data_IF_807465820139
#
_entry.id   IF_807465820139
#
_cell.length_a   1.000
_cell.length_b   1.000
_cell.length_c   1.000
_cell.angle_alpha   90.00
_cell.angle_beta   90.00
_cell.angle_gamma   90.00
#
_symmetry.space_group_name_H-M   'P 1'
#
loop_
_entity.id
_entity.type
_entity.pdbx_description
1 polymer ?
#
# COMPACT_ATOMS: atom_id res chain seq x y z
N UNK A 1 -11.00 -9.69 3.16
CA UNK A 1 -9.50 -9.65 3.29
C UNK A 1 -8.79 -11.07 3.51
N UNK A 2 -9.18 -11.93 4.22
CA UNK A 2 -8.26 -13.73 4.08
C UNK A 2 -8.01 -13.59 3.17
N UNK A 3 -8.71 -14.02 1.91
CA UNK A 3 -8.19 -14.75 0.84
C UNK A 3 -7.02 -13.89 0.20
N UNK A 4 -7.18 -12.32 0.33
CA UNK A 4 -6.30 -11.98 -0.39
C UNK A 4 -4.77 -11.96 0.04
N UNK A 5 -5.25 -11.83 1.55
CA UNK A 5 -3.48 -11.64 2.38
C UNK A 5 -3.08 -13.43 2.08
N UNK A 6 -3.83 -14.21 1.73
CA UNK A 6 -3.45 -15.65 1.67
C UNK A 6 -2.73 -15.22 0.12
N UNK A 7 -3.16 -14.62 -0.53
CA UNK A 7 -2.10 -14.57 -2.39
C UNK A 7 -0.82 -13.83 -2.11
N UNK A 8 -0.60 -13.28 -1.43
CA UNK A 8 0.67 -12.34 -0.73
C UNK A 8 1.46 -13.15 0.01
N UNK A 9 0.61 -13.98 1.07
CA UNK A 9 1.75 -14.75 1.16
C UNK A 9 2.37 -16.20 1.00
N UNK A 10 1.54 -16.60 -0.25
CA UNK A 10 2.37 -17.67 -0.83
C UNK A 10 3.19 -17.10 -2.12
N UNK A 11 2.90 -15.72 -2.39
CA UNK A 11 3.81 -15.26 -3.36
C UNK A 11 5.14 -14.41 -3.02
N UNK A 12 4.90 -14.06 -1.35
CA UNK A 12 6.01 -13.62 -0.66
C UNK A 12 6.61 -14.72 0.01
N UNK A 13 6.19 -15.95 -0.20
CA UNK A 13 7.24 -17.22 0.38
C UNK A 13 8.63 -17.53 -0.49
N UNK A 14 9.00 -17.01 -1.58
CA UNK A 14 9.60 -16.73 -2.67
C UNK A 14 10.74 -16.23 -2.75
N UNK A 15 10.54 -14.97 -2.03
CA UNK A 15 10.85 -13.62 -2.21
C UNK A 15 11.05 -12.83 -1.04
N UNK A 16 11.32 -14.06 0.27
CA UNK A 16 11.97 -13.73 1.91
C UNK A 16 10.77 -12.57 2.49
N UNK A 17 9.49 -12.44 1.98
CA UNK A 17 8.14 -11.31 2.43
C UNK A 17 7.77 -11.16 0.91
N UNK A 18 6.11 -10.41 1.63
CA UNK A 18 5.53 -9.75 0.14
C UNK A 18 6.47 -9.04 -0.48
N UNK A 19 6.03 -9.05 -2.30
CA UNK A 19 7.19 -8.42 -2.90
C UNK A 19 5.69 -7.91 -3.62
N UNK A 20 5.75 -6.16 -4.05
CA UNK A 20 5.25 -5.85 -4.87
C UNK A 20 5.79 -5.42 -5.90
N UNK A 21 5.08 -5.99 -7.39
CA UNK A 21 6.01 -5.73 -8.09
C UNK A 21 5.28 -4.81 -9.01
N UNK A 22 4.45 -4.37 -9.39
CA UNK A 22 3.77 -2.81 -10.11
C UNK A 22 2.60 -2.88 -9.49
N UNK A 23 2.46 -1.26 -9.78
CA UNK A 23 1.64 -0.33 -9.34
C UNK A 23 0.24 -0.61 -9.21
N UNK A 24 -0.41 -1.39 -9.63
CA UNK A 24 -1.64 -2.55 -10.08
C UNK A 24 -1.53 -3.61 -8.38
N UNK A 25 -0.85 -4.16 -8.33
CA UNK A 25 -0.24 -4.90 -6.98
C UNK A 25 -0.10 -4.09 -5.72
N UNK A 26 0.38 -2.83 -5.89
CA UNK A 26 -0.17 -2.22 -4.85
C UNK A 26 -1.11 -1.90 -4.21
N UNK A 27 -1.97 -1.38 -4.73
CA UNK A 27 -3.38 -1.01 -5.28
C UNK A 27 -4.14 -2.53 -4.71
N UNK A 28 -4.06 -3.33 -5.12
CA UNK A 28 -4.72 -4.69 -4.84
C UNK A 28 -4.08 -4.98 -3.39
N UNK A 29 -3.03 -5.21 -3.17
CA UNK A 29 -2.70 -5.36 -1.84
C UNK A 29 -3.61 -4.50 -1.12
N UNK A 30 -3.43 -3.03 -1.02
CA UNK A 30 -3.85 -2.03 -0.16
C UNK A 30 -5.53 -2.47 0.31
N UNK A 31 -5.95 -2.85 -1.36
CA UNK A 31 -7.45 -3.00 -1.19
C UNK A 31 -8.16 -4.16 0.00
N UNK A 32 -6.61 -5.47 -0.50
CA UNK A 32 -7.35 -6.40 0.68
C UNK A 32 -7.23 -6.18 1.94
N UNK A 33 -6.02 -5.50 2.17
CA UNK A 33 -5.57 -5.26 4.10
C UNK A 33 -6.49 -4.24 4.31
N UNK A 34 -6.86 -3.16 3.92
CA UNK A 34 -7.13 -2.08 4.34
C UNK A 34 -8.42 -1.07 3.42
N UNK A 35 -8.86 -0.90 2.42
CA UNK A 35 -9.75 -0.85 1.18
C UNK A 35 -11.10 -1.62 1.55
N UNK A 36 -11.07 -2.92 2.03
CA UNK A 36 -12.05 -3.51 2.68
C UNK A 36 -12.44 -3.31 3.77
N UNK A 37 -11.34 -2.98 4.73
CA UNK A 37 -11.37 -2.19 6.37
C UNK A 37 -12.69 -0.98 6.33
N UNK A 38 -11.89 -0.05 5.39
CA UNK A 38 -12.54 1.07 5.49
C UNK A 38 -14.00 1.15 4.46
N UNK A 39 -14.36 0.09 3.71
CA UNK A 39 -15.73 -0.07 3.03
C UNK A 39 -16.26 -1.03 4.08
N UNK A 40 -16.22 -1.91 4.88
CA UNK A 40 -16.92 -2.20 5.59
C UNK A 40 -17.44 -1.72 7.21
N UNK A 41 -16.09 -0.48 7.31
CA UNK A 41 -16.27 0.50 8.42
C UNK A 41 -17.47 1.33 8.37
N UNK A 42 -17.67 2.08 6.90
CA UNK A 42 -18.52 2.70 5.94
C UNK A 42 -19.88 2.18 6.14
N UNK A 43 -20.06 0.96 5.95
CA UNK A 43 -21.64 -0.37 5.51
C UNK A 43 -22.02 -0.18 7.40
N UNK A 44 -21.25 -0.20 8.51
CA UNK A 44 -21.37 0.08 10.08
C UNK A 44 -21.78 1.37 9.99
N UNK A 45 -21.59 2.24 9.76
CA UNK A 45 -22.17 3.90 10.01
C UNK A 45 -23.02 3.89 9.45
N UNK A 46 -23.12 3.53 8.57
CA UNK A 46 -24.64 4.01 7.65
C UNK A 46 -25.68 2.81 8.20
N UNK A 47 -25.18 1.19 8.73
CA UNK A 47 -25.69 0.63 9.60
C UNK A 47 -26.56 0.96 11.02
N UNK A 48 -25.72 1.90 11.05
CA UNK A 48 -25.94 2.26 12.91
C UNK A 48 -27.07 3.45 12.62
N UNK A 49 -27.29 3.89 11.73
CA UNK A 49 -27.92 5.25 11.28
C UNK A 49 -27.71 6.81 11.79
N UNK A 50 -26.57 6.48 11.85
CA UNK A 50 -25.92 7.62 12.00
C UNK A 50 -25.38 8.79 10.71
N UNK A 51 -25.23 7.95 9.23
CA UNK A 51 -24.68 8.43 8.45
C UNK A 51 -25.92 8.24 7.20
N UNK A 52 -25.72 9.18 6.13
CA UNK A 52 -26.27 8.61 5.33
C UNK A 52 -26.36 7.95 4.41
N UNK A 53 -27.55 6.92 4.11
CA UNK A 53 -27.57 5.90 3.07
C UNK A 53 -26.87 5.87 1.94
N UNK A 54 -26.80 7.20 1.51
CA UNK A 54 -25.50 7.42 0.07
C UNK A 54 -24.55 6.98 -0.36
N UNK A 55 -23.91 6.77 1.42
CA UNK A 55 -22.71 6.47 1.58
C UNK A 55 -22.37 5.13 1.39
N UNK A 56 -23.39 4.00 0.98
CA UNK A 56 -23.44 2.81 0.95
C UNK A 56 -22.63 2.75 -0.27
N UNK A 57 -23.69 3.65 -1.23
CA UNK A 57 -23.83 3.31 -2.51
C UNK A 57 -22.34 3.77 -3.09
N UNK A 58 -21.73 4.51 -2.45
CA UNK A 58 -20.40 4.96 -2.90
C UNK A 58 -19.13 4.27 -2.66
N UNK A 59 -18.92 2.87 -3.16
CA UNK A 59 -18.12 2.07 -2.40
C UNK A 59 -16.68 2.66 -2.63
N UNK A 60 -16.14 3.59 -3.71
CA UNK A 60 -15.02 4.11 -4.35
C UNK A 60 -14.58 5.10 -3.55
N UNK A 61 -15.34 5.85 -2.82
CA UNK A 61 -14.70 6.72 -1.84
C UNK A 61 -14.13 6.21 -0.90
N UNK A 62 -14.75 5.06 -0.01
CA UNK A 62 -14.65 4.32 1.15
C UNK A 62 -13.05 3.70 0.95
N UNK A 63 -12.98 3.08 -0.16
CA UNK A 63 -11.96 2.32 -0.42
C UNK A 63 -10.98 2.97 -0.90
N UNK A 64 -10.77 3.79 -1.76
CA UNK A 64 -9.48 4.98 -1.85
C UNK A 64 -9.42 5.57 -0.67
N UNK A 65 -9.88 5.85 0.56
CA UNK A 65 -10.00 6.44 1.98
C UNK A 65 -8.68 5.23 2.21
N UNK A 66 -9.15 4.25 2.06
CA UNK A 66 -8.51 3.11 2.55
C UNK A 66 -7.20 2.91 2.17
N UNK A 67 -6.70 2.55 0.32
CA UNK A 67 -5.68 2.76 0.08
C UNK A 67 -4.68 4.04 0.66
N UNK A 68 -5.17 4.96 0.53
CA UNK A 68 -4.53 6.46 0.94
C UNK A 68 -4.20 6.49 2.04
N UNK A 69 -4.53 5.77 3.07
CA UNK A 69 -4.38 5.33 4.34
C UNK A 69 -2.78 4.51 4.45
N UNK A 70 -3.57 3.31 3.92
CA UNK A 70 -1.84 2.07 3.61
C UNK A 70 -1.00 2.35 2.87
N UNK A 71 -1.38 3.17 1.44
CA UNK A 71 0.25 3.37 1.12
C UNK A 71 1.17 4.95 1.88
N UNK A 72 0.34 5.48 2.73
CA UNK A 72 0.69 6.80 3.47
C UNK A 72 1.45 5.76 4.91
N UNK A 73 0.93 5.05 5.37
CA UNK A 73 1.77 3.94 6.48
C UNK A 73 2.78 3.46 5.96
N UNK A 74 2.74 2.26 4.68
CA UNK A 74 3.81 1.96 3.64
C UNK A 74 5.43 2.57 3.50
N UNK A 75 4.75 4.35 2.73
CA UNK A 75 5.81 4.87 2.87
C UNK A 75 6.41 5.16 3.76
N UNK A 76 5.67 5.61 5.01
CA UNK A 76 6.34 5.83 6.52
C UNK A 76 6.81 4.76 6.89
N UNK A 77 6.66 3.92 7.04
CA UNK A 77 7.28 2.39 7.53
C UNK A 77 8.33 1.90 6.56
N UNK A 78 8.96 2.27 5.54
CA UNK A 78 10.15 1.97 5.09
C UNK A 78 11.56 1.15 5.63
N UNK A 79 12.14 2.06 6.31
CA UNK A 79 13.05 1.42 7.06
C UNK A 79 12.89 0.53 8.00
N UNK A 80 11.65 0.58 8.44
CA UNK A 80 11.10 -0.54 9.65
C UNK A 80 10.93 -1.88 8.55
N UNK A 81 10.24 -1.67 7.69
CA UNK A 81 9.73 -3.15 6.88
C UNK A 81 10.99 -3.64 6.35
N UNK A 82 11.83 -2.96 5.76
CA UNK A 82 12.98 -3.84 5.44
C UNK A 82 14.10 -4.58 6.81
N UNK A 83 14.19 -3.75 8.01
CA UNK A 83 14.91 -4.36 8.82
C UNK A 83 14.28 -5.61 9.37
N UNK A 84 13.00 -5.39 9.22
CA UNK A 84 12.03 -7.14 9.33
C UNK A 84 11.97 -7.92 7.70
N UNK A 85 12.45 -7.52 6.83
CA UNK A 85 12.72 -8.28 5.84
C UNK A 85 11.50 -8.14 4.22
N UNK A 86 10.65 -7.37 4.88
CA UNK A 86 9.37 -6.67 4.14
C UNK A 86 9.47 -5.80 2.98
N UNK A 87 9.17 -5.85 1.56
CA UNK A 87 8.94 -5.21 0.57
C UNK A 87 7.88 -4.57 0.38
N UNK A 88 7.10 -3.18 0.77
CA UNK A 88 5.88 -3.32 0.02
C UNK A 88 5.99 -2.13 -0.79
N UNK A 89 6.87 -1.14 -1.11
CA UNK A 89 7.41 -0.35 -2.35
C UNK A 89 7.58 -1.40 -3.49
N UNK A 90 7.19 -0.21 -4.32
CA UNK A 90 6.54 -1.05 -5.48
C UNK A 90 7.53 -1.27 -6.52
N UNK A 91 8.01 -2.97 -6.95
CA UNK A 91 9.23 -2.61 -7.42
C UNK A 91 9.14 -1.35 -9.22
N UNK A 92 7.83 -1.38 -9.93
CA UNK A 92 7.84 -0.62 -10.73
C UNK A 92 8.45 0.84 -10.71
N UNK A 93 8.21 1.50 -9.52
CA UNK A 93 8.75 2.32 -9.14
C UNK A 93 10.30 2.19 -8.26
N UNK A 94 10.72 2.00 -7.45
CA UNK A 94 11.91 1.36 -6.99
C UNK A 94 13.14 1.53 -8.16
N UNK A 95 12.98 0.14 -9.04
CA UNK A 95 13.72 -0.14 -9.75
C UNK A 95 14.29 0.93 -11.26
N UNK A 96 13.86 2.05 -11.07
CA UNK A 96 14.18 3.14 -11.76
C UNK A 96 15.31 3.74 -11.24
N UNK A 97 15.44 3.83 -9.82
CA UNK A 97 16.51 4.53 -9.36
C UNK A 97 17.68 3.34 -8.13
N UNK A 98 17.37 2.17 -8.64
CA UNK A 98 18.13 1.57 -7.50
C UNK A 98 17.81 -0.03 -8.30
N UNK A 99 19.11 -0.83 -7.80
CA UNK A 99 19.08 -2.66 -8.08
C UNK A 99 18.17 -3.34 -7.27
N UNK A 100 17.85 -3.25 -5.86
CA UNK A 100 16.77 -3.19 -4.70
C UNK A 100 17.05 -1.67 -4.01
N UNK A 101 15.42 -2.42 -3.76
CA UNK A 101 15.05 -1.37 -2.85
C UNK A 101 15.53 -1.08 -1.35
N UNK A 102 16.57 -2.14 -1.14
CA UNK A 102 17.42 -1.88 0.16
C UNK A 102 18.62 -0.92 0.16
N UNK A 103 18.77 -0.66 -1.27
CA UNK A 103 20.05 0.33 -1.42
C UNK A 103 19.29 1.43 -1.19
N UNK A 104 17.98 2.28 -1.08
CA UNK A 104 17.89 3.84 -0.83
C UNK A 104 17.98 4.00 0.79
N UNK A 105 18.42 2.94 1.76
CA UNK A 105 18.66 2.96 3.31
C UNK A 105 20.41 3.46 3.24
N UNK A 106 21.47 2.83 2.62
CA UNK A 106 22.59 2.95 2.05
C UNK A 106 23.12 4.56 2.15
N UNK A 107 24.03 5.09 2.94
CA UNK A 107 25.22 6.36 2.56
C UNK A 107 25.45 6.27 1.05
N UNK A 108 24.74 7.60 0.52
CA UNK A 108 25.06 7.65 -1.15
C UNK A 108 23.81 7.35 -2.07
N UNK A 109 22.91 7.03 -1.45
CA UNK A 109 21.72 7.04 -2.32
C UNK A 109 21.00 7.99 -2.12
N UNK A 110 21.29 9.38 -1.36
CA UNK A 110 20.26 10.03 -0.54
C UNK A 110 19.52 10.71 -1.52
N UNK A 111 19.55 11.05 -2.54
CA UNK A 111 19.10 11.93 -3.72
C UNK A 111 18.06 10.79 -4.40
N UNK A 112 18.81 9.90 -4.88
CA UNK A 112 17.75 8.35 -5.14
C UNK A 112 16.36 8.02 -4.84
N UNK A 113 16.74 8.11 -3.08
CA UNK A 113 16.26 7.95 -1.72
C UNK A 113 14.91 8.51 -2.12
N UNK A 114 15.10 9.89 -2.51
CA UNK A 114 14.27 11.38 -2.58
C UNK A 114 13.77 11.43 -3.65
N UNK A 115 14.19 10.61 -4.66
CA UNK A 115 13.39 11.00 -5.80
C UNK A 115 12.23 9.84 -5.98
N UNK A 116 12.61 8.92 -5.61
CA UNK A 116 12.00 7.37 -5.65
C UNK A 116 10.76 7.72 -4.25
N UNK A 117 11.36 8.34 -3.07
CA UNK A 117 10.17 8.65 -2.27
C UNK A 117 8.73 9.49 -3.22
N UNK A 118 9.51 10.49 -3.84
CA UNK A 118 8.71 11.15 -4.99
C UNK A 118 7.38 10.82 -5.43
N UNK A 119 8.20 9.95 -6.13
CA UNK A 119 7.72 8.95 -6.70
C UNK A 119 6.79 8.56 -6.47
N UNK A 120 6.54 7.78 -5.46
CA UNK A 120 5.59 6.95 -4.84
C UNK A 120 4.51 7.54 -4.36
N UNK A 121 4.62 9.04 -3.19
CA UNK A 121 4.29 10.12 -2.97
C UNK A 121 3.14 10.43 -4.55
N UNK A 122 3.65 10.86 -5.27
CA UNK A 122 2.89 11.21 -6.85
C UNK A 122 1.56 9.98 -6.98
N UNK A 123 1.97 8.43 -6.97
CA UNK A 123 0.78 8.03 -6.86
C UNK A 123 -0.56 7.45 -6.11
N UNK A 124 0.17 8.06 -4.69
CA UNK A 124 -1.00 8.35 -3.55
C UNK A 124 -1.83 9.34 -3.68
N UNK A 125 -1.08 10.28 -4.01
CA UNK A 125 -2.40 11.31 -4.61
C UNK A 125 -3.42 11.30 -5.67
N UNK A 126 -3.42 10.41 -6.37
CA UNK A 126 -4.75 9.50 -6.96
C UNK A 126 -5.91 9.43 -6.28
N UNK A 127 -5.62 9.19 -4.98
CA UNK A 127 -6.87 8.96 -4.37
C UNK A 127 -7.21 9.84 -3.23
#
# INVERSE_FOLDING_TARGET
>A
MGNGMADYVKDGAHTNGVSIKTLKDFDMYCYYVAGLTALGATRLFVASGLESSDLADDTNLSINLGLYYQKTTIIRDYLEDHLYGRKYWPEEIWSIYVKDSSDLKEPGYETEALDCLSSIILNILNH
#
